data_IF_661041618248
#
_entry.id   IF_661041618248
#
_cell.length_a   1.000
_cell.length_b   1.000
_cell.length_c   1.000
_cell.angle_alpha   90.00
_cell.angle_beta   90.00
_cell.angle_gamma   90.00
#
_symmetry.space_group_name_H-M   'P 1'
#
loop_
_entity.id
_entity.type
_entity.pdbx_description
1 polymer ?
#
# COMPACT_ATOMS: atom_id res chain seq x y z
N UNK A 1 -34.08 52.32 11.28
CA UNK A 1 -33.88 51.83 10.26
C UNK A 1 -34.16 50.16 10.62
N UNK A 2 -35.50 49.53 9.99
CA UNK A 2 -35.97 48.10 10.37
C UNK A 2 -34.90 47.31 9.42
N UNK A 3 -33.63 46.73 9.34
CA UNK A 3 -33.38 45.57 8.80
C UNK A 3 -34.62 44.23 8.42
N UNK A 4 -35.13 44.10 7.84
CA UNK A 4 -35.75 42.88 7.52
C UNK A 4 -34.52 41.40 7.76
N UNK A 5 -35.06 40.91 8.20
CA UNK A 5 -34.57 39.75 8.94
C UNK A 5 -35.08 38.30 8.28
N UNK A 6 -34.39 38.34 7.06
CA UNK A 6 -34.83 37.17 6.04
C UNK A 6 -34.51 35.79 6.78
N UNK A 7 -35.63 35.27 6.48
CA UNK A 7 -35.57 33.65 6.98
C UNK A 7 -34.78 33.15 5.90
N UNK A 8 -33.44 32.80 5.99
CA UNK A 8 -33.35 32.21 4.65
C UNK A 8 -33.53 30.71 5.38
N UNK A 9 -34.24 30.10 4.53
CA UNK A 9 -34.27 28.16 4.42
C UNK A 9 -32.39 27.85 4.07
N UNK A 10 -32.28 27.83 4.96
CA UNK A 10 -30.61 27.34 4.99
C UNK A 10 -31.19 25.52 4.55
N UNK A 11 -30.97 25.68 3.04
CA UNK A 11 -30.89 24.03 2.24
C UNK A 11 -30.17 23.17 3.04
N UNK A 12 -30.13 22.47 4.17
CA UNK A 12 -29.82 21.91 4.71
C UNK A 12 -28.29 20.69 4.17
N UNK A 13 -28.99 20.15 3.03
CA UNK A 13 -28.29 18.88 1.82
C UNK A 13 -27.25 20.19 1.49
N UNK A 14 -27.08 21.39 1.12
CA UNK A 14 -25.95 21.95 0.68
C UNK A 14 -24.83 21.83 1.64
N UNK A 15 -25.27 21.93 3.05
CA UNK A 15 -24.26 21.62 3.94
C UNK A 15 -23.60 20.44 4.12
N UNK A 16 -23.64 19.41 3.73
CA UNK A 16 -23.75 18.32 3.92
C UNK A 16 -22.19 17.81 2.56
N UNK A 17 -21.37 18.02 2.71
CA UNK A 17 -20.05 17.71 1.88
C UNK A 17 -20.38 16.16 1.37
N UNK A 18 -20.55 15.76 -0.21
CA UNK A 18 -20.68 14.31 -0.25
C UNK A 18 -19.74 13.46 0.21
N UNK A 19 -19.99 12.37 0.64
CA UNK A 19 -19.13 11.65 0.96
C UNK A 19 -17.73 11.81 0.49
N UNK A 20 -16.28 11.14 0.51
CA UNK A 20 -15.45 11.60 0.02
C UNK A 20 -15.54 10.38 -0.54
N UNK A 21 -14.63 10.24 -2.01
CA UNK A 21 -14.46 9.35 -2.91
C UNK A 21 -13.71 7.87 -2.05
N UNK A 22 -14.32 6.84 -2.56
CA UNK A 22 -13.98 5.60 -1.82
C UNK A 22 -12.16 5.73 -2.23
N UNK A 23 -11.24 5.51 -0.88
CA UNK A 23 -9.81 5.24 -1.29
C UNK A 23 -9.53 3.43 -2.16
N UNK A 24 -8.82 3.75 -2.79
CA UNK A 24 -8.57 2.21 -3.75
C UNK A 24 -8.62 1.75 -2.65
N UNK A 25 -8.07 1.35 -1.09
CA UNK A 25 -8.01 0.45 0.08
C UNK A 25 -9.82 0.01 0.10
N UNK A 26 -10.81 0.82 -0.33
CA UNK A 26 -12.46 0.43 -0.30
C UNK A 26 -12.29 -0.78 -0.66
N UNK A 27 -12.01 -0.88 -1.83
CA UNK A 27 -12.31 -1.90 -2.45
C UNK A 27 -11.07 -2.63 -3.09
N UNK A 28 -10.04 -2.66 -2.46
CA UNK A 28 -8.77 -3.94 -2.85
C UNK A 28 -9.31 -5.25 -2.52
N UNK A 29 -8.79 -5.95 -3.44
CA UNK A 29 -8.87 -7.49 -3.73
C UNK A 29 -7.80 -8.34 -3.19
N UNK A 30 -6.44 -7.47 -3.22
CA UNK A 30 -5.18 -7.97 -2.25
C UNK A 30 -5.07 -7.53 -1.14
N UNK A 31 -5.30 -8.15 0.15
CA UNK A 31 -4.89 -8.11 1.74
C UNK A 31 -3.31 -8.00 1.78
N UNK A 32 -2.80 -7.09 2.68
CA UNK A 32 -1.38 -6.98 3.01
C UNK A 32 -1.21 -8.47 3.79
N UNK A 33 -2.14 -8.50 5.35
CA UNK A 33 -1.92 -10.08 5.84
C UNK A 33 -1.87 -11.14 5.17
N UNK A 34 -2.95 -11.28 4.46
CA UNK A 34 -3.49 -12.64 4.19
C UNK A 34 -2.46 -12.99 2.23
N UNK A 35 -2.37 -11.75 1.71
CA UNK A 35 -1.38 -11.99 0.55
C UNK A 35 -0.25 -12.02 0.35
N UNK A 36 0.23 -10.71 1.20
CA UNK A 36 1.49 -10.19 0.77
C UNK A 36 2.60 -10.51 1.54
N UNK A 37 2.07 -10.39 2.85
CA UNK A 37 3.04 -11.08 4.46
C UNK A 37 3.57 -12.47 4.19
N UNK A 38 3.01 -13.33 4.05
CA UNK A 38 3.98 -14.38 3.65
C UNK A 38 4.58 -14.49 2.44
N UNK A 39 4.32 -13.88 1.16
CA UNK A 39 5.47 -13.87 0.54
C UNK A 39 6.84 -12.97 0.55
N UNK A 40 6.28 -11.90 1.45
CA UNK A 40 7.94 -10.88 1.79
C UNK A 40 8.15 -12.06 3.03
N UNK A 41 7.63 -12.75 3.90
CA UNK A 41 8.31 -13.43 4.98
C UNK A 41 9.12 -14.68 3.95
N UNK A 42 8.75 -14.93 3.19
CA UNK A 42 9.38 -16.30 2.61
C UNK A 42 10.05 -16.30 1.71
N UNK A 43 10.32 -14.79 0.88
CA UNK A 43 11.35 -14.42 0.22
C UNK A 43 12.19 -13.21 0.29
N UNK A 44 11.71 -12.34 1.22
CA UNK A 44 12.58 -11.55 1.25
C UNK A 44 13.00 -10.73 2.64
N UNK A 45 12.31 -11.35 4.04
CA UNK A 45 12.43 -11.28 4.99
C UNK A 45 13.57 -12.54 5.94
N UNK A 46 14.33 -12.99 5.01
CA UNK A 46 14.90 -14.32 5.25
C UNK A 46 16.42 -13.66 6.21
N UNK A 47 16.55 -14.77 6.64
CA UNK A 47 17.97 -14.57 7.29
C UNK A 47 19.01 -14.31 6.49
N UNK A 48 19.78 -12.91 6.82
CA UNK A 48 21.18 -12.89 5.77
C UNK A 48 20.70 -11.87 4.80
N UNK A 49 19.50 -11.27 4.64
CA UNK A 49 18.95 -10.80 3.81
C UNK A 49 17.97 -9.48 4.42
N UNK A 50 17.03 -9.84 4.20
CA UNK A 50 16.00 -7.99 4.93
C UNK A 50 15.42 -8.80 6.34
N UNK A 51 16.13 -9.87 7.02
CA UNK A 51 15.71 -9.82 8.87
C UNK A 51 15.85 -8.93 9.21
N UNK A 52 15.12 -8.91 10.51
CA UNK A 52 15.10 -8.11 11.84
C UNK A 52 16.86 -8.20 12.45
N UNK A 53 17.87 -7.26 12.05
CA UNK A 53 19.06 -7.26 12.92
C UNK A 53 19.91 -7.83 11.76
N UNK A 54 19.27 -7.74 10.65
CA UNK A 54 20.71 -8.47 9.53
C UNK A 54 20.91 -6.95 8.68
N UNK A 55 22.11 -7.23 7.74
CA UNK A 55 23.27 -6.95 7.23
C UNK A 55 22.28 -5.55 6.12
N UNK A 56 21.08 -5.96 5.81
CA UNK A 56 20.00 -4.98 4.64
C UNK A 56 18.73 -4.81 5.49
N UNK A 57 18.51 -3.41 5.30
CA UNK A 57 17.81 -3.15 5.98
C UNK A 57 15.94 -3.98 6.42
N UNK A 58 15.86 -4.14 7.49
CA UNK A 58 14.50 -5.26 8.11
C UNK A 58 13.30 -4.88 6.83
N UNK A 59 12.52 -5.64 6.73
CA UNK A 59 10.93 -5.93 5.82
C UNK A 59 10.18 -7.11 6.81
N UNK A 60 10.37 -6.66 7.84
CA UNK A 60 9.13 -8.08 8.77
C UNK A 60 8.73 -6.89 9.44
N UNK A 61 7.95 -5.67 8.75
CA UNK A 61 6.25 -5.32 9.26
C UNK A 61 6.14 -4.85 7.92
N UNK A 62 4.43 -4.19 7.84
CA UNK A 62 4.26 -3.38 6.68
C UNK A 62 4.73 -1.71 6.66
N UNK A 63 4.87 -1.20 8.12
CA UNK A 63 5.56 0.12 7.74
C UNK A 63 6.63 -0.31 7.17
N UNK A 64 8.03 -1.32 7.22
CA UNK A 64 9.40 -0.91 6.67
C UNK A 64 9.07 -1.09 5.42
N UNK A 65 8.09 -2.12 5.20
CA UNK A 65 8.01 -2.92 3.36
C UNK A 65 7.43 -1.16 2.64
N UNK A 66 6.43 -0.50 3.15
CA UNK A 66 5.89 0.85 2.95
C UNK A 66 6.58 1.54 3.24
N UNK A 67 7.66 2.02 3.67
CA UNK A 67 8.60 2.58 3.35
C UNK A 67 9.35 2.82 1.90
N UNK A 68 9.30 1.37 1.46
CA UNK A 68 10.45 1.07 0.10
C UNK A 68 9.08 1.21 -0.48
N UNK A 69 7.81 0.89 -1.02
CA UNK A 69 7.03 1.51 -1.42
C UNK A 69 6.79 2.45 -1.85
N UNK A 70 6.68 3.69 -0.88
CA UNK A 70 6.37 5.04 -1.48
C UNK A 70 7.68 5.49 -1.69
N UNK A 71 8.68 5.40 -1.95
CA UNK A 71 9.59 5.68 -2.53
C UNK A 71 10.30 5.16 -3.65
N UNK A 72 9.49 4.17 -3.96
CA UNK A 72 9.21 3.65 -5.54
C UNK A 72 10.33 2.27 -5.38
N UNK A 73 11.35 2.10 -5.05
CA UNK A 73 12.43 0.87 -4.50
C UNK A 73 12.13 -0.08 -4.80
N UNK A 74 10.45 -0.47 -4.00
CA UNK A 74 10.47 -1.74 -3.78
C UNK A 74 9.61 -2.48 -5.14
N UNK A 75 9.07 -1.32 -5.77
CA UNK A 75 8.30 -1.76 -7.51
C UNK A 75 9.59 -1.89 -8.01
N UNK A 76 10.60 -0.93 -8.71
CA UNK A 76 11.69 -0.54 -9.21
C UNK A 76 12.75 -2.01 -8.92
N UNK A 77 12.25 -2.50 -7.92
CA UNK A 77 13.62 -3.79 -7.42
C UNK A 77 12.92 -5.10 -7.55
N UNK A 78 11.78 -5.22 -6.96
CA UNK A 78 10.87 -6.58 -6.93
C UNK A 78 9.93 -6.79 -8.27
N UNK A 79 9.80 -5.65 -8.84
CA UNK A 79 8.52 -6.30 -10.19
C UNK A 79 9.49 -5.78 -11.68
N UNK A 80 10.21 -4.37 -11.22
CA UNK A 80 11.00 -4.48 -12.55
C UNK A 80 12.29 -4.69 -12.65
N UNK A 81 13.24 -4.75 -11.48
CA UNK A 81 13.90 -6.01 -11.62
C UNK A 81 15.11 -4.96 -11.98
N UNK A 82 15.23 -3.67 -11.62
CA UNK A 82 15.98 -2.40 -12.11
C UNK A 82 16.37 -1.21 -10.89
N UNK A 83 17.33 -1.05 -11.13
CA UNK A 83 18.57 -1.71 -11.46
C UNK A 83 19.48 -3.05 -10.70
N UNK A 84 18.31 -3.53 -9.44
CA UNK A 84 18.74 -4.48 -8.98
C UNK A 84 17.71 -5.55 -8.92
N UNK A 85 17.94 -6.75 -8.90
CA UNK A 85 16.86 -8.07 -9.30
C UNK A 85 16.93 -8.18 -7.59
N UNK A 86 15.34 -8.22 -6.85
CA UNK A 86 14.96 -8.78 -5.72
C UNK A 86 13.82 -9.63 -6.13
N UNK A 87 14.17 -10.49 -5.09
CA UNK A 87 14.53 -11.14 -4.24
C UNK A 87 16.15 -11.98 -4.66
N UNK A 88 17.20 -11.59 -4.12
CA UNK A 88 18.36 -12.39 -4.72
C UNK A 88 17.90 -13.97 -4.01
N UNK A 89 18.26 -15.20 -5.25
CA UNK A 89 18.14 -15.90 -5.09
C UNK A 89 16.91 -16.59 -5.60
N UNK A 90 16.22 -17.19 -4.93
CA UNK A 90 14.83 -18.04 -5.08
C UNK A 90 14.21 -16.75 -5.73
N UNK A 91 13.43 -16.90 -6.74
CA UNK A 91 12.64 -15.65 -7.49
C UNK A 91 11.27 -16.14 -7.08
N UNK A 92 10.68 -14.75 -7.26
CA UNK A 92 8.80 -15.03 -6.83
C UNK A 92 8.30 -15.59 -8.42
N UNK A 93 7.62 -16.20 -8.07
CA UNK A 93 6.63 -17.19 -9.27
C UNK A 93 6.25 -15.85 -10.16
N UNK A 94 5.36 -16.25 -10.67
CA UNK A 94 4.49 -15.29 -11.74
C UNK A 94 2.93 -14.86 -10.98
N UNK A 95 2.47 -15.65 -10.09
CA UNK A 95 1.32 -15.20 -9.78
C UNK A 95 1.41 -14.61 -8.11
N UNK A 96 2.72 -14.73 -7.14
CA UNK A 96 3.42 -13.90 -6.28
C UNK A 96 3.86 -12.61 -7.00
N UNK A 97 4.34 -12.43 -8.05
CA UNK A 97 4.59 -11.37 -8.51
C UNK A 97 3.42 -10.41 -9.33
N UNK A 98 1.96 -11.16 -9.71
CA UNK A 98 0.93 -10.59 -10.01
C UNK A 98 0.25 -10.08 -8.94
N UNK A 99 0.27 -10.78 -7.32
CA UNK A 99 0.04 -10.24 -6.37
C UNK A 99 0.32 -9.38 -5.56
N UNK A 100 1.51 -8.93 -5.95
CA UNK A 100 2.43 -7.72 -5.71
C UNK A 100 2.13 -7.25 -6.35
N UNK A 101 2.09 -6.88 -7.80
CA UNK A 101 1.69 -5.65 -8.46
C UNK A 101 0.14 -5.61 -8.79
N UNK A 102 -1.16 -6.13 -8.27
CA UNK A 102 -2.16 -5.60 -7.74
C UNK A 102 -2.30 -4.92 -6.85
N UNK A 103 -1.38 -5.32 -5.66
CA UNK A 103 -1.60 -5.22 -4.26
C UNK A 103 -0.98 -3.79 -4.23
N UNK A 104 0.24 -3.00 -5.18
CA UNK A 104 0.78 -2.03 -5.25
C UNK A 104 -0.70 -0.87 -6.30
N UNK A 105 -1.16 -1.45 -7.20
CA UNK A 105 -1.89 -0.87 -7.87
C UNK A 105 -3.00 -0.42 -7.03
N UNK A 106 -3.62 -1.33 -6.44
CA UNK A 106 -4.58 -0.53 -5.16
C UNK A 106 -4.22 0.24 -3.79
N UNK A 107 -2.66 0.17 -4.02
CA UNK A 107 -2.62 1.59 -3.59
C UNK A 107 -1.44 1.08 -1.83
N UNK A 108 -1.02 -0.56 -2.37
CA UNK A 108 -0.13 -1.00 -0.98
C UNK A 108 -0.95 -0.85 0.74
N UNK A 109 -2.21 -1.38 0.63
CA UNK A 109 -3.41 -0.95 1.76
C UNK A 109 -2.33 -2.19 3.08
N UNK A 110 -2.85 -1.47 4.11
CA UNK A 110 -2.55 -2.23 5.43
C UNK A 110 -3.76 -3.18 5.58
N UNK A 111 -4.47 -4.19 5.19
CA UNK A 111 -5.70 -4.49 5.28
C UNK A 111 -5.76 -6.38 5.56
#
# INVERSE_FOLDING_TARGET
MLTLQQCEYENIEERYPPPPPPSSCDSATVFYKADIEPIIDASCAISGCHNQGGPQPALVNYQQVKFYVDNGLFESWVIDQIPYAMPIGTPLTSEELQKIGTWLDEGACDN
#
